data_IF_013605271554
#
_entry.id   IF_013605271554
#
_cell.length_a   1.000
_cell.length_b   1.000
_cell.length_c   1.000
_cell.angle_alpha   90.00
_cell.angle_beta   90.00
_cell.angle_gamma   90.00
#
_symmetry.space_group_name_H-M   'P 1'
#
loop_
_entity.id
_entity.type
_entity.pdbx_description
1 polymer ?
#
# COMPACT_ATOMS: atom_id res chain seq x y z
N UNK A 1 66.80 -11.05 28.44
CA UNK A 1 67.40 -11.14 29.64
C UNK A 1 65.81 -11.17 30.71
N UNK A 2 65.46 -12.04 31.48
CA UNK A 2 65.57 -12.86 32.97
C UNK A 2 64.40 -12.33 33.44
N UNK A 3 63.33 -13.43 33.85
CA UNK A 3 63.32 -14.19 34.80
C UNK A 3 61.96 -13.71 35.77
N UNK A 4 61.37 -14.19 36.12
CA UNK A 4 60.40 -15.03 36.89
C UNK A 4 60.17 -14.40 38.03
N UNK A 5 59.00 -14.55 38.95
CA UNK A 5 59.07 -15.05 40.17
C UNK A 5 57.38 -15.23 40.42
N UNK A 6 56.61 -16.21 40.85
CA UNK A 6 55.61 -16.76 41.16
C UNK A 6 55.79 -16.38 42.71
N UNK A 7 54.80 -15.92 43.24
CA UNK A 7 54.05 -16.53 44.45
C UNK A 7 52.46 -16.35 44.52
N UNK A 8 52.13 -17.42 45.18
CA UNK A 8 50.98 -17.69 45.88
C UNK A 8 49.89 -17.02 46.33
N UNK A 9 48.91 -16.90 46.82
CA UNK A 9 48.15 -16.98 48.18
C UNK A 9 46.58 -17.14 48.05
N UNK A 10 46.21 -18.36 48.49
CA UNK A 10 44.71 -18.77 48.62
C UNK A 10 44.11 -18.01 49.62
N UNK A 11 42.99 -17.38 49.47
CA UNK A 11 41.54 -17.06 50.49
C UNK A 11 40.64 -17.63 49.83
N UNK A 12 39.95 -18.85 50.58
CA UNK A 12 38.30 -19.19 50.54
C UNK A 12 37.93 -17.81 50.98
N UNK A 13 37.01 -18.05 50.08
CA UNK A 13 35.75 -17.40 50.46
C UNK A 13 34.00 -17.78 49.99
N UNK A 14 33.19 -18.11 50.80
CA UNK A 14 32.16 -18.95 50.22
C UNK A 14 31.21 -18.62 49.25
N UNK A 15 30.52 -19.71 48.62
CA UNK A 15 29.57 -19.82 47.89
C UNK A 15 28.25 -18.65 48.55
N UNK A 16 27.20 -17.52 47.80
CA UNK A 16 26.07 -17.68 48.00
C UNK A 16 25.88 -17.61 46.39
N UNK A 17 25.29 -18.84 46.27
CA UNK A 17 24.24 -18.98 45.22
C UNK A 17 22.97 -18.27 44.86
N UNK A 18 23.24 -17.22 44.45
CA UNK A 18 21.65 -16.20 44.18
C UNK A 18 21.11 -16.81 43.02
N UNK A 19 20.29 -17.36 42.85
CA UNK A 19 19.57 -17.60 41.75
C UNK A 19 18.80 -16.77 40.91
N UNK A 20 19.06 -15.83 40.42
CA UNK A 20 18.71 -15.05 39.19
C UNK A 20 18.08 -15.79 38.22
N UNK A 21 16.81 -16.17 38.62
CA UNK A 21 16.00 -16.29 37.81
C UNK A 21 15.66 -15.68 36.45
N UNK A 22 16.34 -15.78 35.35
CA UNK A 22 16.04 -14.84 34.06
C UNK A 22 15.01 -14.96 33.82
N UNK A 23 14.04 -14.65 33.64
CA UNK A 23 12.74 -15.12 32.83
C UNK A 23 13.10 -14.17 31.27
N UNK A 24 13.51 -15.12 30.51
CA UNK A 24 13.48 -14.97 29.13
C UNK A 24 12.06 -15.69 28.73
N UNK A 25 11.62 -14.91 28.52
CA UNK A 25 9.98 -15.11 27.47
C UNK A 25 10.56 -15.34 26.51
N UNK A 26 10.10 -16.43 26.30
CA UNK A 26 10.25 -17.47 25.18
C UNK A 26 9.46 -17.25 24.37
N UNK A 27 9.45 -15.87 23.29
CA UNK A 27 8.78 -15.69 22.38
C UNK A 27 7.94 -17.44 21.64
N UNK A 28 7.36 -17.69 21.80
CA UNK A 28 6.73 -18.67 21.73
C UNK A 28 6.68 -19.00 19.65
N UNK A 29 7.33 -19.22 18.71
CA UNK A 29 7.69 -19.68 18.07
C UNK A 29 6.61 -20.47 17.56
N UNK A 30 5.57 -21.06 17.64
CA UNK A 30 4.50 -21.57 17.42
C UNK A 30 3.91 -20.96 15.59
N UNK A 31 4.67 -20.09 14.76
CA UNK A 31 4.34 -19.41 13.59
C UNK A 31 4.15 -20.39 12.59
N UNK A 32 4.68 -21.93 12.95
CA UNK A 32 4.16 -23.12 11.89
C UNK A 32 2.88 -23.77 11.96
N UNK A 33 1.95 -23.39 12.51
CA UNK A 33 0.78 -24.30 12.19
C UNK A 33 0.29 -24.23 11.34
N UNK A 34 0.27 -24.98 9.97
CA UNK A 34 -0.68 -24.84 8.90
C UNK A 34 -2.18 -24.66 8.96
N UNK A 35 -2.32 -23.06 8.69
CA UNK A 35 -3.92 -23.25 8.93
C UNK A 35 -4.94 -24.16 7.86
N UNK A 36 -5.69 -25.01 8.63
CA UNK A 36 -6.25 -25.76 7.62
C UNK A 36 -7.26 -25.18 6.93
N UNK A 37 -7.03 -25.39 5.44
CA UNK A 37 -8.02 -24.79 4.10
C UNK A 37 -9.02 -25.21 4.95
N UNK A 38 -10.44 -24.53 4.44
CA UNK A 38 -11.71 -24.91 4.36
C UNK A 38 -12.12 -24.93 3.33
N UNK A 39 -12.91 -25.81 3.18
CA UNK A 39 -13.11 -26.03 1.83
C UNK A 39 -14.95 -25.41 1.68
N UNK A 40 -15.54 -26.08 0.28
CA UNK A 40 -16.95 -25.28 -0.14
C UNK A 40 -17.71 -24.00 0.81
N UNK A 41 -16.96 -23.36 0.71
CA UNK A 41 -16.92 -21.78 1.40
C UNK A 41 -17.82 -21.13 0.33
N UNK A 42 -19.05 -20.21 1.02
CA UNK A 42 -19.79 -19.46 -0.45
C UNK A 42 -18.92 -18.12 -0.67
N UNK A 43 -18.66 -17.39 -1.81
CA UNK A 43 -18.22 -16.61 -2.13
C UNK A 43 -18.25 -15.62 -1.15
N UNK A 44 -19.37 -15.38 -0.51
CA UNK A 44 -18.80 -13.70 0.61
C UNK A 44 -18.19 -14.67 1.79
N UNK A 45 -18.64 -15.88 2.04
CA UNK A 45 -17.42 -16.22 3.25
C UNK A 45 -16.16 -16.41 2.96
N UNK A 46 -15.92 -16.71 1.53
CA UNK A 46 -14.80 -16.74 1.83
C UNK A 46 -13.55 -15.46 1.07
N UNK A 47 -14.77 -14.50 0.56
CA UNK A 47 -14.51 -12.91 0.79
C UNK A 47 -13.91 -12.53 2.50
N UNK A 48 -15.02 -12.61 3.17
CA UNK A 48 -14.69 -12.13 4.47
C UNK A 48 -13.70 -12.65 5.18
N UNK A 49 -13.64 -14.32 4.67
CA UNK A 49 -11.83 -14.89 5.63
C UNK A 49 -11.02 -14.15 4.76
N UNK A 50 -10.85 -13.96 3.88
CA UNK A 50 -10.02 -13.32 2.91
C UNK A 50 -9.59 -11.84 3.60
N UNK A 51 -10.46 -10.97 3.69
CA UNK A 51 -10.78 -9.64 3.93
C UNK A 51 -9.64 -9.75 5.77
N UNK A 52 -10.51 -10.61 6.27
CA UNK A 52 -10.70 -10.54 7.87
C UNK A 52 -8.71 -10.70 8.10
N UNK A 53 -8.43 -11.77 7.11
CA UNK A 53 -7.00 -12.63 7.29
C UNK A 53 -6.10 -11.95 7.64
N UNK A 54 -6.16 -11.14 5.72
CA UNK A 54 -5.27 -9.92 5.69
C UNK A 54 -5.58 -8.62 6.37
N UNK A 55 -6.60 -7.94 6.89
CA UNK A 55 -6.33 -6.86 7.52
C UNK A 55 -5.44 -7.34 9.30
N UNK A 56 -5.33 -8.53 9.57
CA UNK A 56 -4.65 -9.00 10.38
C UNK A 56 -3.01 -8.58 10.52
N UNK A 57 -2.60 -7.87 8.94
CA UNK A 57 -1.16 -7.90 9.18
C UNK A 57 -1.15 -6.76 9.47
N UNK A 58 -2.05 -5.49 9.30
CA UNK A 58 -2.13 -4.23 9.78
C UNK A 58 -2.72 -4.19 11.22
N UNK A 59 -3.00 -5.17 12.25
CA UNK A 59 -4.02 -4.86 13.25
C UNK A 59 -2.71 -5.88 14.19
N UNK A 60 -2.31 -7.18 13.94
CA UNK A 60 -1.37 -7.60 15.09
C UNK A 60 -0.08 -7.94 14.43
N UNK A 61 0.09 -7.30 13.13
CA UNK A 61 1.37 -7.36 11.80
C UNK A 61 1.65 -6.37 11.83
N UNK A 62 1.22 -5.28 12.31
CA UNK A 62 1.69 -4.01 12.13
C UNK A 62 3.14 -3.87 12.93
N UNK A 63 3.91 -2.40 12.81
CA UNK A 63 5.12 -1.97 13.69
C UNK A 63 4.58 -1.63 15.38
N UNK A 64 4.96 -2.59 16.04
CA UNK A 64 4.76 -2.70 17.66
C UNK A 64 4.50 -1.05 18.22
N UNK A 65 5.94 -0.43 18.00
CA UNK A 65 5.99 1.07 18.77
C UNK A 65 4.74 1.73 18.30
N UNK A 66 4.67 2.13 16.99
CA UNK A 66 3.66 3.00 16.64
C UNK A 66 2.64 2.62 15.88
N UNK A 67 2.56 1.61 15.91
CA UNK A 67 1.04 0.83 15.50
C UNK A 67 0.86 0.68 13.74
N UNK A 68 1.60 1.62 13.18
CA UNK A 68 1.68 2.09 11.32
C UNK A 68 1.72 0.78 10.70
N UNK A 69 1.80 1.04 9.56
CA UNK A 69 1.99 -0.52 8.60
C UNK A 69 3.43 -0.51 8.30
N UNK A 70 3.82 -1.92 8.31
CA UNK A 70 5.08 -2.64 8.48
C UNK A 70 5.47 -2.34 6.75
N UNK A 71 6.57 -1.86 6.52
CA UNK A 71 7.05 -2.49 5.04
C UNK A 71 6.77 -3.68 4.60
N UNK A 72 7.26 -4.82 5.35
CA UNK A 72 7.00 -6.25 5.41
C UNK A 72 7.56 -7.22 6.25
N UNK A 73 6.85 -8.14 5.90
CA UNK A 73 6.78 -9.36 7.21
C UNK A 73 7.35 -10.66 6.03
N UNK A 74 8.44 -10.91 6.83
CA UNK A 74 8.86 -12.47 6.67
C UNK A 74 8.72 -13.53 7.33
N UNK A 75 7.83 -14.40 7.60
CA UNK A 75 7.86 -15.50 8.33
C UNK A 75 8.41 -16.56 8.57
N UNK A 76 9.98 -16.38 7.64
CA UNK A 76 10.86 -17.16 7.71
C UNK A 76 12.29 -16.13 8.71
N UNK A 77 11.76 -15.09 8.93
CA UNK A 77 12.56 -13.83 9.62
C UNK A 77 14.27 -13.61 9.15
N UNK A 78 13.93 -13.80 7.49
CA UNK A 78 14.91 -13.54 6.76
C UNK A 78 14.67 -12.27 6.26
N UNK A 79 15.86 -10.84 7.13
CA UNK A 79 15.21 -9.40 6.52
C UNK A 79 16.72 -9.52 6.19
N UNK A 80 16.56 -8.18 5.17
CA UNK A 80 17.61 -7.06 5.19
C UNK A 80 17.81 -6.25 6.65
N UNK A 81 19.05 -5.65 6.90
CA UNK A 81 19.56 -4.93 8.59
C UNK A 81 18.42 -3.97 8.61
N UNK A 82 17.57 -3.70 9.85
CA UNK A 82 16.81 -2.95 10.10
C UNK A 82 15.31 -3.18 9.45
N UNK A 83 14.51 -4.25 8.91
CA UNK A 83 13.35 -4.37 7.85
C UNK A 83 12.27 -4.29 9.16
N UNK A 84 12.49 -5.37 9.83
CA UNK A 84 11.81 -5.63 11.16
C UNK A 84 11.00 -4.69 11.45
N UNK A 85 11.78 -3.03 12.19
CA UNK A 85 11.20 -1.64 12.43
C UNK A 85 10.70 -0.99 11.04
N UNK A 86 11.05 -1.09 10.06
CA UNK A 86 10.48 0.14 8.99
C UNK A 86 9.03 0.14 8.68
N UNK A 87 8.57 0.74 9.09
CA UNK A 87 7.45 1.57 8.49
C UNK A 87 7.48 2.59 6.71
N UNK A 88 6.40 1.76 6.10
CA UNK A 88 6.16 2.38 4.90
C UNK A 88 5.55 3.41 4.92
N UNK A 89 5.15 4.24 4.35
CA UNK A 89 4.19 5.71 4.62
C UNK A 89 3.06 5.32 3.70
N UNK A 90 3.19 4.88 2.55
CA UNK A 90 1.96 4.25 1.64
C UNK A 90 1.23 3.23 2.68
N UNK A 91 1.89 2.16 3.09
CA UNK A 91 1.05 0.68 3.37
C UNK A 91 0.44 1.61 4.81
N UNK A 92 1.31 2.34 5.20
CA UNK A 92 0.83 2.80 6.53
C UNK A 92 -1.24 3.46 6.18
N UNK A 93 -1.22 4.78 5.11
CA UNK A 93 -1.99 4.88 4.45
C UNK A 93 -3.16 4.12 4.66
N UNK A 94 -2.93 2.94 3.59
CA UNK A 94 -3.76 1.71 3.75
C UNK A 94 -3.90 1.25 4.34
N UNK A 95 -3.38 0.89 5.74
CA UNK A 95 -3.50 -0.02 6.96
C UNK A 95 -4.79 1.10 7.67
N UNK A 96 -4.41 2.38 7.45
CA UNK A 96 -5.54 3.28 8.13
C UNK A 96 -6.63 3.22 7.57
N UNK A 97 -6.81 2.92 6.33
CA UNK A 97 -8.02 2.20 5.46
C UNK A 97 -8.54 1.02 6.06
N UNK A 98 -7.63 0.18 5.89
CA UNK A 98 -7.92 -1.32 6.40
C UNK A 98 -8.38 -1.26 7.97
N UNK A 99 -8.14 -0.30 8.82
CA UNK A 99 -8.79 -0.30 9.96
C UNK A 99 -10.08 0.22 9.64
N UNK A 100 -10.59 1.34 9.36
CA UNK A 100 -12.14 1.94 9.00
C UNK A 100 -12.44 0.39 8.67
N UNK A 101 -12.21 -0.41 7.50
CA UNK A 101 -12.98 -0.95 6.85
C UNK A 101 -12.93 -2.05 8.72
N UNK A 102 -11.92 -3.17 9.09
CA UNK A 102 -12.05 -3.55 9.91
C UNK A 102 -13.33 -3.20 11.18
N UNK A 103 -13.31 -2.11 11.52
CA UNK A 103 -14.40 -1.72 12.35
C UNK A 103 -15.74 -1.82 11.94
N UNK A 104 -15.85 -0.96 10.46
CA UNK A 104 -16.97 -1.52 9.88
C UNK A 104 -17.96 -2.97 9.82
N UNK A 105 -16.92 -3.75 9.49
CA UNK A 105 -16.74 -5.34 9.64
C UNK A 105 -16.69 -5.58 10.92
N UNK A 106 -16.76 -5.35 12.01
CA UNK A 106 -16.69 -5.42 13.36
C UNK A 106 -15.86 -7.23 13.40
N UNK A 107 -14.56 -6.56 12.78
CA UNK A 107 -13.16 -6.87 13.15
C UNK A 107 -12.69 -6.92 14.33
N UNK A 108 -12.91 -5.86 15.04
CA UNK A 108 -12.47 -5.20 15.89
C UNK A 108 -13.68 -3.99 16.43
N UNK A 109 -13.72 -3.82 17.57
CA UNK A 109 -14.39 -2.33 18.48
C UNK A 109 -14.53 -1.40 17.75
N UNK A 110 -15.39 -0.45 17.65
CA UNK A 110 -14.92 0.98 17.17
C UNK A 110 -13.99 1.80 18.31
N UNK A 111 -13.90 1.00 19.50
CA UNK A 111 -12.97 1.78 20.55
C UNK A 111 -11.74 1.17 20.35
N UNK A 112 -11.45 0.09 20.14
CA UNK A 112 -10.10 -0.75 20.02
C UNK A 112 -9.45 0.33 18.62
N UNK A 113 -10.40 0.29 17.42
CA UNK A 113 -9.74 1.18 16.18
C UNK A 113 -9.57 2.62 16.12
N UNK A 114 -10.43 3.18 16.88
CA UNK A 114 -10.31 4.78 17.44
C UNK A 114 -8.77 5.26 18.28
N UNK A 115 -8.65 3.69 19.27
CA UNK A 115 -7.47 4.09 20.28
C UNK A 115 -6.16 3.80 19.16
N UNK A 116 -6.34 2.72 18.16
CA UNK A 116 -4.87 2.41 17.29
C UNK A 116 -4.89 3.32 15.91
N UNK A 117 -6.03 4.12 15.77
CA UNK A 117 -5.67 5.17 14.87
C UNK A 117 -5.13 6.49 15.58
N UNK A 118 -5.33 6.83 16.75
CA UNK A 118 -5.15 7.69 17.47
C UNK A 118 -3.79 7.77 17.46
N UNK A 119 -3.06 6.15 18.42
CA UNK A 119 -1.91 6.12 18.38
C UNK A 119 -0.57 6.44 17.02
N UNK A 120 -1.76 6.12 15.54
CA UNK A 120 -0.80 6.16 14.37
C UNK A 120 -0.65 7.52 13.62
N UNK A 121 -1.50 8.38 14.15
CA UNK A 121 -1.86 9.53 13.67
C UNK A 121 -0.86 10.49 14.68
N UNK A 122 -0.96 9.88 16.14
CA UNK A 122 0.08 10.93 16.98
C UNK A 122 1.77 10.17 16.44
N UNK A 123 1.64 9.36 16.04
CA UNK A 123 3.36 8.72 15.27
C UNK A 123 3.43 9.59 14.31
N UNK A 124 2.70 10.06 13.10
CA UNK A 124 2.51 10.39 12.38
C UNK A 124 3.24 11.94 12.47
N UNK A 125 2.03 12.58 13.59
CA UNK A 125 2.73 14.05 13.55
C UNK A 125 3.55 14.13 14.37
N UNK A 126 4.47 13.28 14.68
CA UNK A 126 6.10 13.35 15.67
C UNK A 126 6.93 13.03 14.54
N UNK A 127 6.56 12.21 13.46
CA UNK A 127 7.41 11.72 12.80
C UNK A 127 8.22 12.87 11.80
N UNK A 128 8.97 12.75 11.09
CA UNK A 128 9.60 13.15 10.38
C UNK A 128 9.00 13.94 9.24
N UNK A 129 8.98 15.11 8.28
CA UNK A 129 8.22 15.64 7.58
C UNK A 129 8.90 17.00 6.94
N UNK A 130 8.95 16.81 5.49
CA UNK A 130 9.92 17.68 4.79
C UNK A 130 8.44 18.50 3.68
N UNK A 131 8.20 19.69 3.98
CA UNK A 131 7.46 20.30 3.71
C UNK A 131 6.09 19.92 3.58
N UNK A 132 5.82 19.25 5.11
CA UNK A 132 4.56 18.43 5.13
C UNK A 132 4.60 16.98 4.48
N UNK A 133 5.10 16.70 3.69
CA UNK A 133 5.38 15.31 3.13
C UNK A 133 6.24 14.02 3.83
N UNK A 134 5.88 13.18 4.18
CA UNK A 134 6.39 12.17 4.76
C UNK A 134 7.40 11.33 4.04
N UNK A 135 8.71 10.96 4.58
CA UNK A 135 9.81 9.86 3.66
C UNK A 135 8.90 8.67 3.02
N UNK A 136 9.69 8.38 2.08
CA UNK A 136 9.06 6.66 1.80
C UNK A 136 9.15 5.59 2.79
N UNK A 137 9.96 5.66 3.66
CA UNK A 137 10.13 4.74 4.93
C UNK A 137 10.97 5.94 6.28
N UNK A 138 10.44 5.16 7.14
CA UNK A 138 10.67 5.60 8.73
C UNK A 138 10.84 4.50 9.31
N UNK A 139 11.59 5.06 10.50
CA UNK A 139 11.60 3.63 11.42
C UNK A 139 10.69 3.87 12.49
N UNK A 140 9.92 3.02 12.86
CA UNK A 140 8.60 3.00 13.93
C UNK A 140 9.12 3.33 15.03
N UNK A 141 10.33 3.40 15.50
CA UNK A 141 10.45 3.48 16.79
C UNK A 141 10.39 4.53 17.30
N UNK A 142 11.12 5.43 16.00
CA UNK A 142 11.52 7.05 16.51
C UNK A 142 10.69 7.75 15.15
N UNK A 143 10.11 7.63 14.64
CA UNK A 143 9.47 8.53 13.78
C UNK A 143 10.68 9.33 12.84
N UNK A 144 12.02 9.01 12.38
CA UNK A 144 12.84 9.34 12.10
C UNK A 144 12.95 8.58 10.48
N UNK A 145 13.16 9.69 9.49
CA UNK A 145 13.64 9.07 8.21
C UNK A 145 14.46 7.87 8.00
N UNK A 146 14.29 6.96 7.29
CA UNK A 146 15.07 5.84 6.93
C UNK A 146 15.14 6.07 5.37
N UNK A 147 16.54 6.31 5.03
CA UNK A 147 16.44 6.78 3.54
C UNK A 147 15.86 5.37 2.74
N UNK A 148 14.70 5.23 1.42
CA UNK A 148 14.58 4.42 0.44
C UNK A 148 16.26 4.10 -0.58
N UNK A 149 16.52 5.59 -0.36
CA UNK A 149 17.74 5.36 -1.39
C UNK A 149 18.64 6.71 -1.03
N UNK A 150 19.91 6.59 -1.54
CA UNK A 150 20.78 7.80 -1.06
C UNK A 150 20.10 9.01 -1.00
N UNK A 151 19.49 9.58 -2.17
CA UNK A 151 18.98 11.10 -2.74
C UNK A 151 17.37 10.65 -2.24
N UNK A 152 17.15 9.85 -1.85
CA UNK A 152 15.34 9.35 -1.26
C UNK A 152 15.38 9.34 0.19
N UNK A 153 16.10 10.47 0.67
CA UNK A 153 15.94 10.60 2.19
C UNK A 153 15.18 11.74 2.77
N UNK A 154 14.07 12.13 2.24
CA UNK A 154 13.20 13.41 2.47
C UNK A 154 12.00 12.79 2.11
N UNK A 155 11.34 14.11 1.94
CA UNK A 155 10.33 14.01 1.73
C UNK A 155 9.31 13.20 0.29
N UNK A 156 8.96 12.32 0.56
CA UNK A 156 8.15 11.56 -1.01
C UNK A 156 6.32 12.10 -1.05
N UNK A 157 5.90 12.77 -1.97
CA UNK A 157 4.70 13.07 -2.40
C UNK A 157 3.69 11.67 -2.29
N UNK A 158 4.21 11.03 -3.14
CA UNK A 158 3.39 9.99 -3.49
C UNK A 158 2.80 9.35 -2.91
N UNK A 159 3.55 8.89 -1.70
CA UNK A 159 3.76 7.70 -0.71
C UNK A 159 2.80 8.43 0.75
N UNK A 160 3.74 10.14 0.53
CA UNK A 160 2.12 10.67 1.52
C UNK A 160 0.76 11.18 0.94
N UNK A 161 0.73 11.20 -0.26
CA UNK A 161 -0.90 11.05 -0.72
C UNK A 161 -1.50 9.98 -0.56
N UNK A 162 -0.96 8.58 -0.78
CA UNK A 162 -1.88 7.55 -0.26
C UNK A 162 -2.30 7.46 1.55
N UNK A 163 -1.01 8.23 2.33
CA UNK A 163 -1.76 8.54 3.97
C UNK A 163 -2.94 9.81 3.85
N UNK A 164 -2.82 10.77 3.31
CA UNK A 164 -3.73 11.59 2.79
C UNK A 164 -5.06 10.91 2.25
N UNK A 165 -5.30 10.46 1.85
CA UNK A 165 -6.58 9.67 1.31
C UNK A 165 -7.24 9.07 2.47
N UNK A 166 -6.44 8.23 3.32
CA UNK A 166 -6.87 7.66 4.86
C UNK A 166 -6.71 8.52 5.72
N UNK A 167 -6.36 10.09 5.52
CA UNK A 167 -6.97 10.93 6.70
C UNK A 167 -8.18 11.74 6.15
N UNK A 168 -8.49 11.80 5.03
CA UNK A 168 -9.58 12.50 4.79
C UNK A 168 -10.80 11.25 5.01
N UNK A 169 -10.48 10.14 4.79
CA UNK A 169 -11.51 9.35 5.36
C UNK A 169 -11.82 8.64 6.59
N UNK A 170 -11.00 8.74 7.56
CA UNK A 170 -11.14 9.33 8.85
C UNK A 170 -11.80 10.43 9.48
N UNK A 171 -11.26 11.32 8.75
CA UNK A 171 -12.06 13.11 8.85
C UNK A 171 -13.95 13.02 9.08
N UNK A 172 -13.93 11.76 7.36
CA UNK A 172 -15.30 11.53 7.19
C UNK A 172 -16.12 10.78 8.17
N UNK A 173 -15.56 10.03 8.47
CA UNK A 173 -15.90 8.59 9.41
C UNK A 173 -15.88 9.23 10.79
N UNK A 174 -15.80 10.31 11.42
CA UNK A 174 -15.19 10.36 12.72
C UNK A 174 -16.04 11.79 13.08
N UNK A 175 -16.12 12.28 12.56
CA UNK A 175 -16.15 14.13 12.49
C UNK A 175 -17.44 14.18 13.40
N UNK A 176 -18.33 13.61 13.31
CA UNK A 176 -19.81 13.38 13.69
C UNK A 176 -20.23 12.63 15.07
N UNK A 177 -19.39 12.15 15.62
CA UNK A 177 -18.56 11.34 16.95
C UNK A 177 -19.09 11.73 18.01
N UNK A 178 -18.61 11.36 18.33
CA UNK A 178 -18.20 11.88 20.16
C UNK A 178 -17.54 12.52 20.29
N UNK A 179 -16.97 13.32 21.19
CA UNK A 179 -15.92 14.63 21.38
C UNK A 179 -14.14 13.81 21.01
N UNK A 180 -14.13 12.43 21.74
CA UNK A 180 -12.88 11.35 21.25
C UNK A 180 -13.05 11.28 19.52
N UNK A 181 -14.13 10.65 18.93
CA UNK A 181 -14.14 10.74 17.41
C UNK A 181 -13.95 12.17 16.71
N UNK A 182 -14.43 13.38 17.23
CA UNK A 182 -14.08 14.19 16.57
C UNK A 182 -12.58 15.08 16.79
N UNK A 183 -12.13 14.62 18.43
CA UNK A 183 -10.75 15.04 18.34
C UNK A 183 -9.48 14.18 17.56
N UNK A 184 -9.81 13.21 16.50
CA UNK A 184 -9.31 12.01 15.85
C UNK A 184 -9.44 12.63 14.59
N UNK A 185 -10.97 13.25 13.82
CA UNK A 185 -11.24 13.67 12.86
C UNK A 185 -10.66 14.66 12.58
N UNK A 186 -10.45 15.60 13.65
CA UNK A 186 -9.72 17.42 13.75
C UNK A 186 -8.15 16.77 13.55
N UNK A 187 -7.24 16.14 13.87
CA UNK A 187 -5.80 15.39 13.80
C UNK A 187 -6.06 14.90 12.80
N UNK A 188 -6.62 14.27 12.20
CA UNK A 188 -6.67 13.77 10.44
C UNK A 188 -6.79 14.93 9.50
N UNK A 189 -7.50 15.80 9.87
CA UNK A 189 -7.59 17.20 9.03
C UNK A 189 -6.59 18.10 8.95
N UNK A 190 -6.26 18.03 10.49
CA UNK A 190 -4.95 19.29 10.56
C UNK A 190 -3.68 18.60 9.59
N UNK A 191 -3.84 17.26 10.02
CA UNK A 191 -2.36 16.69 9.22
C UNK A 191 -2.18 16.76 7.60
N UNK A 192 -3.86 16.56 7.16
CA UNK A 192 -3.68 16.22 5.42
C UNK A 192 -3.40 17.64 5.27
N UNK A 193 -4.19 18.81 5.89
CA UNK A 193 -3.79 20.34 5.41
C UNK A 193 -2.24 20.95 5.68
N UNK A 194 -1.43 20.00 6.67
CA UNK A 194 -0.23 20.43 6.61
C UNK A 194 0.88 20.26 5.37
N UNK A 195 0.20 19.59 4.16
CA UNK A 195 0.94 19.20 3.08
C UNK A 195 0.83 19.85 2.32
N UNK A 196 2.52 20.71 2.04
CA UNK A 196 2.50 21.51 1.06
C UNK A 196 2.99 21.08 -0.32
N UNK A 197 1.59 21.07 -0.90
CA UNK A 197 1.81 20.20 -2.60
C UNK A 197 2.28 21.27 -3.41
N UNK A 198 1.91 22.80 -3.00
CA UNK A 198 2.64 23.54 -4.14
C UNK A 198 4.35 23.78 -3.69
N UNK A 199 4.99 23.27 -3.02
CA UNK A 199 6.62 23.35 -2.50
C UNK A 199 6.91 22.11 -3.99
N UNK A 200 6.02 21.21 -3.87
CA UNK A 200 6.42 20.36 -4.80
C UNK A 200 6.39 20.69 -6.46
N UNK A 201 6.37 21.43 -6.75
CA UNK A 201 6.28 22.04 -8.16
C UNK A 201 7.80 22.79 -7.99
N UNK A 202 8.44 22.41 -7.39
CA UNK A 202 10.23 22.99 -7.65
C UNK A 202 10.28 24.31 -8.23
N UNK A 203 9.87 25.29 -7.94
CA UNK A 203 9.80 26.67 -8.30
C UNK A 203 8.90 26.75 -9.37
N UNK A 204 7.48 26.90 -8.87
CA UNK A 204 6.25 27.14 -9.51
C UNK A 204 6.45 26.12 -10.91
N UNK A 205 6.58 25.26 -11.11
CA UNK A 205 6.49 24.82 -12.50
C UNK A 205 5.07 23.91 -12.40
N UNK A 206 4.53 23.95 -13.51
CA UNK A 206 3.37 23.14 -14.08
C UNK A 206 3.42 21.55 -13.74
N UNK A 207 4.13 20.99 -12.75
CA UNK A 207 3.99 19.58 -12.21
C UNK A 207 4.64 19.27 -10.88
N UNK A 208 4.33 18.35 -10.77
CA UNK A 208 4.46 17.88 -9.34
C UNK A 208 5.60 16.96 -9.28
N UNK A 209 6.51 17.63 -8.53
CA UNK A 209 8.04 15.86 -8.09
C UNK A 209 7.81 15.13 -6.93
N UNK A 210 8.05 13.76 -7.82
CA UNK A 210 7.64 12.99 -6.36
C UNK A 210 8.48 13.33 -5.60
N UNK A 211 10.02 13.63 -5.36
CA UNK A 211 10.87 13.68 -4.39
C UNK A 211 11.61 14.80 -4.19
N UNK A 212 11.80 15.31 -2.70
CA UNK A 212 12.56 16.15 -2.01
C UNK A 212 13.42 15.82 -1.00
N UNK A 213 14.90 16.35 -1.06
CA UNK A 213 15.47 15.89 -0.26
C UNK A 213 16.27 17.30 0.65
N UNK A 214 16.40 16.90 1.97
CA UNK A 214 17.50 18.11 2.82
C UNK A 214 18.65 18.34 2.23
N UNK A 215 19.38 16.93 2.21
CA UNK A 215 20.82 17.23 1.18
C UNK A 215 20.90 17.33 0.15
N UNK A 216 19.85 16.51 -0.57
CA UNK A 216 20.25 16.27 -2.12
C UNK A 216 19.50 17.13 -2.79
N UNK A 217 18.46 18.11 -2.24
CA UNK A 217 17.45 19.07 -2.54
C UNK A 217 16.32 18.26 -3.94
N UNK A 218 16.57 18.76 -5.38
CA UNK A 218 16.00 18.31 -6.13
C UNK A 218 16.91 17.44 -6.81
N UNK A 219 17.69 16.84 -7.04
CA UNK A 219 18.81 15.83 -7.58
C UNK A 219 17.93 14.89 -8.70
N UNK A 220 16.76 13.96 -7.63
CA UNK A 220 16.38 12.86 -8.15
C UNK A 220 15.62 13.14 -9.69
N UNK A 221 15.23 14.56 -9.46
CA UNK A 221 14.19 15.14 -10.55
C UNK A 221 13.55 14.15 -11.49
N UNK A 222 12.34 13.60 -10.21
CA UNK A 222 11.79 12.98 -10.96
C UNK A 222 9.94 13.58 -11.13
N UNK A 223 9.85 14.26 -11.78
CA UNK A 223 8.44 15.18 -12.54
C UNK A 223 7.52 13.84 -12.96
N UNK A 224 6.63 13.83 -12.28
CA UNK A 224 5.18 13.10 -11.77
C UNK A 224 4.44 13.29 -13.48
N UNK A 225 4.35 12.18 -14.47
CA UNK A 225 3.95 12.55 -15.64
C UNK A 225 2.83 11.44 -16.51
N UNK A 226 2.29 11.09 -17.07
CA UNK A 226 1.37 9.87 -17.35
C UNK A 226 0.41 9.25 -16.68
N UNK A 227 -0.24 8.28 -17.08
CA UNK A 227 -0.82 7.54 -16.49
C UNK A 227 0.13 6.07 -15.68
N UNK A 228 -0.39 6.45 -14.08
CA UNK A 228 0.15 5.75 -13.27
C UNK A 228 -0.81 5.32 -11.66
N UNK A 229 0.13 5.60 -10.97
CA UNK A 229 -0.83 5.00 -9.47
C UNK A 229 -0.90 6.70 -8.89
N UNK A 230 -0.40 7.73 -9.70
CA UNK A 230 -0.23 9.32 -8.60
C UNK A 230 -1.13 9.95 -9.24
N UNK A 231 -2.53 9.73 -10.07
CA UNK A 231 -3.35 10.56 -10.07
C UNK A 231 -3.87 11.20 -8.90
N UNK A 232 -4.24 10.11 -8.02
CA UNK A 232 -4.49 11.25 -6.48
C UNK A 232 -3.68 11.92 -5.75
N UNK A 233 -2.48 11.99 -6.15
CA UNK A 233 -1.28 13.37 -5.62
C UNK A 233 -1.82 14.26 -6.48
N UNK A 234 -2.22 14.57 -7.98
CA UNK A 234 -3.07 15.84 -8.54
C UNK A 234 -4.36 16.12 -8.27
N UNK A 235 -5.19 15.31 -7.40
CA UNK A 235 -6.46 15.78 -7.11
C UNK A 235 -6.35 16.28 -5.82
N UNK A 236 -5.41 15.70 -4.72
CA UNK A 236 -5.25 16.07 -3.42
C UNK A 236 -4.50 17.54 -3.36
N UNK A 237 -3.26 17.37 -4.79
CA UNK A 237 -3.42 19.16 -4.39
C UNK A 237 -3.88 20.13 -5.23
N UNK A 238 -4.93 19.64 -5.72
CA UNK A 238 -6.03 20.88 -6.31
C UNK A 238 -6.89 21.16 -5.13
N UNK A 239 -6.94 19.76 -4.53
CA UNK A 239 -8.33 19.88 -3.47
C UNK A 239 -7.62 20.74 -2.19
N UNK A 240 -6.12 20.42 -2.00
CA UNK A 240 -5.54 21.03 -0.24
C UNK A 240 -6.30 22.70 -0.46
N UNK A 241 -6.99 22.71 0.84
CA UNK A 241 -7.38 24.34 1.43
C UNK A 241 -5.99 25.23 1.57
N UNK A 242 -5.31 24.61 1.68
CA UNK A 242 -3.93 25.72 2.04
C UNK A 242 -3.00 25.91 1.75
N UNK A 243 -2.58 25.00 0.53
CA UNK A 243 -1.48 24.50 -0.04
C UNK A 243 -1.53 23.99 -1.88
N UNK A 244 -3.30 24.84 -2.48
CA UNK A 244 -3.62 24.57 -3.56
C UNK A 244 -2.85 25.16 -4.86
N UNK A 245 -2.62 24.02 -5.17
CA UNK A 245 -1.71 24.09 -6.85
C UNK A 245 -2.74 24.39 -7.88
N UNK A 246 -2.67 25.26 -9.24
CA UNK A 246 -3.57 25.60 -10.32
C UNK A 246 -3.97 24.69 -11.37
N UNK A 247 -4.85 24.53 -11.43
CA UNK A 247 -5.45 23.43 -12.83
C UNK A 247 -4.24 22.79 -13.96
N UNK A 248 -3.44 24.20 -14.10
CA UNK A 248 -2.60 23.48 -15.51
C UNK A 248 -1.43 22.78 -14.90
N UNK A 249 -1.29 22.59 -13.45
CA UNK A 249 -0.62 21.56 -12.97
C UNK A 249 -0.87 20.23 -13.44
N UNK A 250 -1.84 19.84 -13.48
CA UNK A 250 -2.30 18.64 -13.69
C UNK A 250 -2.55 18.54 -15.41
N UNK A 251 -2.92 19.60 -15.91
CA UNK A 251 -3.55 19.70 -17.55
C UNK A 251 -2.10 19.37 -18.35
N UNK A 252 -1.21 20.26 -17.37
CA UNK A 252 0.56 20.02 -18.37
C UNK A 252 1.31 19.39 -17.66
N UNK A 253 1.15 19.25 -16.23
CA UNK A 253 2.22 18.04 -15.93
C UNK A 253 1.72 16.86 -16.04
N UNK A 254 0.86 16.16 -15.28
CA UNK A 254 0.73 15.06 -15.42
C UNK A 254 -0.05 14.35 -16.99
N UNK A 255 -1.22 15.07 -17.35
CA UNK A 255 -1.27 15.28 -18.93
C UNK A 255 -0.78 15.25 -19.81
N UNK A 256 0.85 16.06 -19.64
CA UNK A 256 1.26 16.61 -20.51
C UNK A 256 0.96 17.09 -22.03
N UNK A 257 0.18 18.36 -21.47
CA UNK A 257 -0.92 18.91 -22.55
C UNK A 257 -2.09 18.26 -23.50
N UNK A 258 -1.94 17.01 -22.95
CA UNK A 258 -2.92 15.88 -23.69
C UNK A 258 -2.23 14.77 -24.29
N UNK A 259 -0.82 14.89 -24.83
CA UNK A 259 0.13 14.07 -24.75
C UNK A 259 -0.03 12.23 -24.43
N UNK A 260 -0.91 12.42 -23.45
CA UNK A 260 -0.89 11.40 -22.24
C UNK A 260 -2.68 10.51 -23.39
N UNK A 261 -3.45 11.20 -24.13
CA UNK A 261 -4.13 10.64 -24.82
C UNK A 261 -3.87 9.23 -25.62
N UNK A 262 -3.89 8.53 -25.58
CA UNK A 262 -3.42 7.12 -26.98
C UNK A 262 -4.89 6.63 -27.46
N UNK A 263 -4.69 5.93 -28.26
CA UNK A 263 -5.24 4.94 -28.77
C UNK A 263 -4.88 3.58 -29.57
N UNK A 264 -5.12 2.20 -28.90
CA UNK A 264 -4.19 1.41 -28.87
C UNK A 264 -5.34 0.58 -28.37
N UNK A 265 -5.11 -0.86 -28.74
CA UNK A 265 -5.72 -2.17 -27.59
C UNK A 265 -4.60 -3.35 -27.47
N UNK A 266 -4.84 -3.71 -26.38
CA UNK A 266 -4.06 -4.57 -25.49
C UNK A 266 -5.14 -6.24 -25.45
N UNK A 267 -4.77 -7.41 -25.96
CA UNK A 267 -5.68 -8.57 -25.98
C UNK A 267 -7.44 -7.86 -26.37
N UNK A 268 -7.78 -6.83 -27.49
CA UNK A 268 -8.39 -6.81 -27.72
C UNK A 268 -9.40 -5.45 -26.86
N UNK A 269 -8.82 -5.15 -26.04
CA UNK A 269 -9.46 -4.15 -25.00
C UNK A 269 -9.05 -2.55 -25.60
N UNK A 270 -9.79 -2.28 -25.68
CA UNK A 270 -9.59 0.00 -25.77
C UNK A 270 -8.34 0.75 -24.75
N UNK A 271 -7.87 1.36 -25.11
CA UNK A 271 -7.37 2.39 -23.91
C UNK A 271 -7.01 3.43 -25.13
N UNK A 272 -7.24 4.53 -23.81
CA UNK A 272 -7.86 6.32 -24.58
C UNK A 272 -6.62 6.69 -23.51
N UNK A 273 -5.15 6.33 -22.86
CA UNK A 273 -4.23 7.12 -22.39
C UNK A 273 -2.89 6.04 -22.06
N UNK A 274 -1.82 6.79 -22.46
CA UNK A 274 -0.42 6.04 -22.49
C UNK A 274 -0.25 5.42 -20.56
N UNK A 275 0.30 4.54 -20.65
CA UNK A 275 0.96 4.07 -19.44
C UNK A 275 2.57 4.46 -19.91
N UNK A 276 2.57 5.07 -18.06
CA UNK A 276 4.09 5.77 -18.21
C UNK A 276 5.22 4.67 -18.67
N UNK A 277 6.22 4.71 -18.93
CA UNK A 277 7.05 3.76 -19.93
C UNK A 277 6.51 2.73 -20.42
N UNK A 278 5.14 2.81 -21.11
CA UNK A 278 4.88 1.60 -21.87
C UNK A 278 4.79 1.96 -23.37
N UNK A 279 5.10 1.38 -24.21
CA UNK A 279 4.57 1.38 -25.30
C UNK A 279 3.64 0.18 -25.53
N UNK A 280 2.09 0.77 -26.06
CA UNK A 280 1.23 0.28 -26.67
C UNK A 280 0.87 -0.57 -25.89
N UNK A 281 1.21 -1.11 -24.35
CA UNK A 281 1.29 -2.06 -23.59
C UNK A 281 0.26 -1.22 -22.23
N UNK A 282 0.01 -2.42 -21.08
CA UNK A 282 -0.29 -1.65 -19.84
C UNK A 282 0.70 -1.67 -18.79
N UNK A 283 0.86 -0.97 -17.66
CA UNK A 283 1.74 -1.10 -16.49
C UNK A 283 1.43 -2.12 -16.04
N UNK A 284 2.01 -2.27 -14.62
CA UNK A 284 1.47 -3.26 -13.16
C UNK A 284 -0.10 -2.81 -12.70
N UNK A 285 -0.69 -3.84 -12.13
CA UNK A 285 -1.88 -3.63 -12.13
C UNK A 285 -2.23 -2.80 -10.54
N UNK A 286 -1.21 -2.56 -9.50
CA UNK A 286 -1.53 -1.40 -8.58
C UNK A 286 -1.48 0.15 -9.49
N UNK A 287 -1.54 0.21 -10.46
CA UNK A 287 -1.64 1.46 -11.31
C UNK A 287 -3.20 2.23 -10.97
N UNK A 288 -3.91 0.69 -11.63
CA UNK A 288 -5.35 1.00 -10.91
C UNK A 288 -6.09 0.76 -9.71
N UNK A 289 -5.29 0.24 -8.57
CA UNK A 289 -5.59 0.26 -7.64
C UNK A 289 -5.52 1.43 -6.63
N UNK A 290 -4.10 1.90 -6.16
CA UNK A 290 -3.74 3.16 -4.96
C UNK A 290 -4.51 4.08 -5.26
N UNK A 291 -4.06 4.91 -6.17
CA UNK A 291 -5.23 6.26 -6.33
C UNK A 291 -6.77 5.82 -5.92
N UNK A 292 -7.48 4.57 -6.36
CA UNK A 292 -8.43 4.46 -6.39
C UNK A 292 -9.20 4.03 -4.61
N UNK A 293 -8.44 3.48 -3.97
CA UNK A 293 -8.59 3.00 -2.85
C UNK A 293 -9.60 4.05 -2.01
N UNK A 294 -9.08 5.30 -2.27
CA UNK A 294 -10.61 6.74 -1.74
C UNK A 294 -11.09 7.09 -2.96
N UNK A 295 -10.76 7.63 -3.85
CA UNK A 295 -11.20 8.35 -5.30
C UNK A 295 -12.24 7.26 -5.74
N UNK A 296 -13.15 7.50 -5.97
CA UNK A 296 -14.20 6.26 -6.67
C UNK A 296 -14.10 6.43 -8.01
N UNK A 297 -13.75 5.58 -8.74
CA UNK A 297 -13.31 5.70 -10.23
C UNK A 297 -14.87 5.30 -10.71
N UNK A 298 -16.16 4.81 -10.71
CA UNK A 298 -17.01 4.72 -10.63
C UNK A 298 -17.74 6.30 -11.05
N UNK A 299 -18.05 6.62 -12.72
CA UNK A 299 -18.22 7.47 -12.99
C UNK A 299 -17.40 9.26 -13.17
N UNK A 300 -15.90 8.44 -12.68
CA UNK A 300 -14.69 9.41 -12.35
C UNK A 300 -14.69 9.50 -14.31
N UNK A 301 -14.92 10.71 -14.40
CA UNK A 301 -14.57 10.52 -15.82
C UNK A 301 -14.02 12.36 -16.21
N UNK A 302 -12.37 12.48 -17.17
CA UNK A 302 -12.18 14.02 -17.47
C UNK A 302 -12.02 13.89 -18.57
N UNK A 303 -11.39 15.23 -19.59
CA UNK A 303 -10.98 15.16 -21.17
C UNK A 303 -10.34 13.91 -21.32
N UNK A 304 -9.65 13.54 -20.55
CA UNK A 304 -8.59 12.17 -21.17
C UNK A 304 -8.97 10.83 -21.32
N UNK A 305 -9.86 10.37 -20.38
CA UNK A 305 -10.42 9.19 -19.59
C UNK A 305 -11.64 8.92 -18.86
N UNK A 306 -12.39 7.70 -18.75
CA UNK A 306 -13.53 7.52 -18.24
C UNK A 306 -12.20 6.48 -17.38
N UNK A 307 -12.18 6.41 -15.86
CA UNK A 307 -11.16 5.73 -15.70
C UNK A 307 -11.72 4.75 -14.69
N UNK A 308 -12.89 4.39 -14.64
CA UNK A 308 -14.37 2.99 -14.60
C UNK A 308 -13.51 2.04 -16.04
N UNK A 309 -13.50 2.34 -16.67
CA UNK A 309 -13.54 1.53 -17.83
C UNK A 309 -12.21 1.86 -18.66
N UNK A 310 -11.26 2.22 -17.94
CA UNK A 310 -9.59 2.19 -18.26
C UNK A 310 -9.13 1.18 -17.13
N UNK A 311 -9.76 1.42 -15.77
CA UNK A 311 -9.47 -0.01 -14.94
C UNK A 311 -9.61 -1.33 -15.54
N UNK A 312 -10.88 -1.26 -15.45
CA UNK A 312 -12.13 -2.69 -15.96
C UNK A 312 -10.85 -2.87 -17.44
N UNK A 313 -10.53 -2.17 -18.17
CA UNK A 313 -9.90 -2.78 -19.53
C UNK A 313 -8.43 -2.97 -18.76
N UNK A 314 -7.54 -2.21 -18.25
CA UNK A 314 -6.68 -2.89 -17.75
C UNK A 314 -6.55 -4.17 -16.90
N UNK A 315 -7.30 -4.28 -16.12
CA UNK A 315 -7.12 -5.78 -15.69
C UNK A 315 -7.85 -6.81 -16.48
N UNK A 316 -8.61 -6.88 -17.35
CA UNK A 316 -8.79 -7.60 -18.34
C UNK A 316 -7.55 -7.59 -19.24
N UNK A 317 -7.00 -7.01 -20.01
CA UNK A 317 -5.56 -6.84 -20.28
C UNK A 317 -4.73 -7.73 -19.71
N UNK A 318 -4.15 -7.48 -18.34
CA UNK A 318 -3.32 -8.33 -17.60
C UNK A 318 -4.01 -9.98 -17.31
N UNK A 319 -5.35 -9.89 -17.24
CA UNK A 319 -5.96 -11.36 -17.27
C UNK A 319 -5.59 -12.27 -18.55
N UNK A 320 -6.25 -11.63 -19.29
CA UNK A 320 -6.08 -12.22 -21.04
C UNK A 320 -4.43 -12.66 -21.05
N UNK A 321 -3.54 -11.73 -20.91
CA UNK A 321 -2.13 -11.57 -21.04
C UNK A 321 -2.00 -13.03 -20.23
N UNK A 322 -2.45 -13.30 -19.21
CA UNK A 322 -1.89 -14.38 -18.80
C UNK A 322 -2.60 -15.74 -18.86
N UNK A 323 -4.24 -15.89 -19.40
CA UNK A 323 -4.57 -16.63 -20.39
C UNK A 323 -3.98 -16.94 -21.54
N UNK A 324 -3.66 -16.14 -22.09
CA UNK A 324 -3.02 -16.25 -23.35
C UNK A 324 -1.61 -16.86 -23.45
N UNK A 325 -0.75 -16.31 -21.90
CA UNK A 325 0.52 -17.23 -21.42
C UNK A 325 1.69 -17.27 -22.60
N UNK A 326 2.18 -15.86 -23.16
CA UNK A 326 3.06 -16.08 -24.80
C UNK A 326 4.18 -16.60 -23.62
N UNK A 327 4.60 -16.52 -22.85
CA UNK A 327 5.90 -16.71 -22.16
C UNK A 327 6.20 -18.48 -21.84
N UNK A 328 4.60 -18.74 -21.78
CA UNK A 328 4.81 -20.35 -21.43
C UNK A 328 4.49 -20.40 -19.94
N UNK A 329 4.68 -19.67 -18.74
CA UNK A 329 4.57 -19.87 -17.78
C UNK A 329 3.56 -21.09 -16.58
N UNK A 330 4.26 -21.80 -15.90
CA UNK A 330 3.45 -22.78 -15.87
C UNK A 330 2.61 -21.94 -14.92
N UNK A 331 1.01 -22.72 -14.71
CA UNK A 331 0.37 -22.00 -13.50
C UNK A 331 -0.64 -20.92 -13.91
N UNK A 332 0.23 -20.07 -15.02
CA UNK A 332 -0.86 -19.24 -16.15
C UNK A 332 -2.19 -19.48 -16.40
N UNK A 333 -3.28 -19.09 -16.51
CA UNK A 333 -4.25 -19.31 -16.95
C UNK A 333 -5.27 -18.35 -16.26
N UNK A 334 -6.50 -18.64 -16.43
CA UNK A 334 -8.01 -18.04 -16.30
C UNK A 334 -8.40 -18.37 -14.79
N UNK A 335 -7.56 -18.67 -13.86
CA UNK A 335 -7.82 -19.30 -12.55
C UNK A 335 -6.63 -18.74 -11.48
N UNK A 336 -5.17 -18.45 -12.09
CA UNK A 336 -3.78 -17.80 -11.71
C UNK A 336 -3.29 -16.51 -12.52
N UNK A 337 -3.53 -15.49 -12.36
CA UNK A 337 -3.20 -14.58 -12.50
C UNK A 337 -2.97 -13.10 -11.98
N UNK A 338 -2.32 -12.29 -12.73
CA UNK A 338 -2.20 -11.01 -11.73
C UNK A 338 -0.41 -10.46 -11.97
N UNK A 339 -0.63 -9.76 -12.42
CA UNK A 339 1.14 -8.79 -12.53
C UNK A 339 0.94 -7.62 -12.00
N UNK A 340 1.86 -7.44 -10.88
CA UNK A 340 1.84 -6.06 -10.16
C UNK A 340 3.37 -6.17 -9.70
N UNK A 341 3.56 -5.01 -9.14
CA UNK A 341 5.15 -4.78 -7.93
C UNK A 341 4.39 -6.01 -7.00
N UNK A 342 5.86 -6.86 -6.87
CA UNK A 342 6.06 -7.79 -6.17
C UNK A 342 7.72 -8.90 -5.98
N UNK A 343 7.56 -9.53 -5.09
CA UNK A 343 8.71 -9.94 -5.01
C UNK A 343 9.23 -11.10 -6.62
N UNK A 344 9.99 -11.38 -6.72
CA UNK A 344 10.36 -12.27 -7.70
C UNK A 344 11.55 -13.37 -7.05
N UNK A 345 11.88 -14.59 -8.03
CA UNK A 345 13.43 -14.72 -7.59
C UNK A 345 14.43 -14.10 -8.25
N UNK A 346 14.37 -12.83 -8.89
CA UNK A 346 15.57 -12.10 -9.47
C UNK A 346 15.42 -10.50 -8.74
N UNK A 347 14.77 -10.58 -7.41
CA UNK A 347 14.33 -9.52 -6.92
C UNK A 347 13.14 -8.83 -7.05
N UNK A 348 12.53 -8.06 -6.29
CA UNK A 348 11.18 -7.08 -6.14
C UNK A 348 11.72 -6.04 -7.85
N UNK A 349 10.27 -6.49 -8.36
CA UNK A 349 10.30 -5.49 -9.33
C UNK A 349 8.45 -5.47 -9.92
N UNK A 350 8.49 -4.57 -10.76
CA UNK A 350 7.03 -3.99 -11.54
C UNK A 350 6.67 -4.63 -12.43
N UNK A 351 6.01 -5.96 -12.13
CA UNK A 351 5.63 -7.20 -13.80
C UNK A 351 4.41 -6.53 -14.32
N UNK A 352 4.61 -6.65 -15.30
CA UNK A 352 3.60 -5.99 -16.03
C UNK A 352 3.93 -7.21 -17.60
N UNK A 353 2.91 -6.64 -18.86
CA UNK A 353 2.80 -8.15 -19.90
C UNK A 353 4.75 -7.59 -20.63
N UNK A 354 5.73 -6.49 -20.34
CA UNK A 354 6.41 -6.23 -21.37
C UNK A 354 8.02 -6.65 -20.32
N UNK A 355 7.41 -6.86 -18.85
CA UNK A 355 8.35 -7.44 -17.75
C UNK A 355 8.03 -8.35 -17.01
N UNK A 356 7.25 -9.16 -17.24
CA UNK A 356 7.35 -10.85 -16.68
C UNK A 356 8.17 -11.70 -16.54
N UNK A 357 8.35 -12.10 -15.17
CA UNK A 357 9.22 -12.99 -14.77
C UNK A 357 8.45 -14.39 -14.19
N UNK A 358 7.57 -14.58 -14.51
CA UNK A 358 6.57 -15.75 -14.23
C UNK A 358 6.43 -16.05 -13.16
N UNK A 359 5.96 -15.00 -12.63
CA UNK A 359 4.93 -14.54 -11.38
C UNK A 359 4.06 -13.92 -11.21
N UNK A 360 3.03 -14.87 -9.95
CA UNK A 360 2.29 -14.62 -9.59
C UNK A 360 1.84 -13.50 -8.76
N UNK A 361 1.12 -12.27 -8.27
CA UNK A 361 0.80 -11.21 -6.96
C UNK A 361 -0.88 -11.96 -7.04
N UNK A 362 -0.94 -12.08 -5.67
CA UNK A 362 -2.45 -12.50 -5.34
C UNK A 362 -3.06 -10.73 -5.33
N UNK A 363 -2.49 -10.24 -4.51
CA UNK A 363 -3.09 -8.89 -4.74
C UNK A 363 -3.36 -8.41 -5.97
N UNK A 364 -2.72 -8.74 -6.97
CA UNK A 364 -3.33 -7.79 -8.59
C UNK A 364 -4.52 -8.17 -8.57
N UNK A 365 -4.95 -9.79 -8.46
CA UNK A 365 -6.12 -10.15 -9.02
C UNK A 365 -7.49 -9.65 -7.70
N UNK A 366 -7.33 -10.32 -6.97
CA UNK A 366 -7.78 -9.95 -5.23
C UNK A 366 -8.41 -8.41 -5.47
N UNK A 367 -7.08 -7.22 -5.12
CA UNK A 367 -7.81 -5.75 -5.39
C UNK A 367 -8.15 -5.66 -6.76
N UNK A 368 -8.26 -6.15 -7.58
CA UNK A 368 -9.09 -5.92 -8.91
C UNK A 368 -10.58 -6.32 -8.66
N UNK A 369 -11.01 -6.85 -7.59
CA UNK A 369 -12.27 -7.36 -7.38
C UNK A 369 -13.72 -6.43 -7.73
N UNK A 370 -13.42 -5.22 -7.23
CA UNK A 370 -14.12 -4.36 -7.97
C UNK A 370 -14.49 -4.18 -9.75
N UNK A 371 -13.68 -4.38 -10.28
CA UNK A 371 -13.55 -4.36 -11.76
C UNK A 371 -13.99 -5.33 -12.01
N UNK A 372 -13.75 -6.51 -11.75
CA UNK A 372 -13.88 -8.04 -12.51
C UNK A 372 -13.91 -9.11 -11.80
N UNK A 373 -15.02 -8.73 -10.98
CA UNK A 373 -15.64 -9.61 -9.77
C UNK A 373 -15.75 -11.03 -10.51
N UNK A 374 -16.08 -11.39 -11.18
CA UNK A 374 -15.77 -12.77 -12.02
C UNK A 374 -14.43 -13.07 -11.23
N UNK A 375 -13.78 -13.05 -12.36
CA UNK A 375 -12.47 -13.40 -12.61
C UNK A 375 -11.37 -13.15 -11.28
N UNK A 376 -11.55 -12.01 -10.62
CA UNK A 376 -10.98 -12.27 -9.39
C UNK A 376 -11.38 -12.73 -8.33
N UNK A 377 -13.09 -13.53 -8.04
CA UNK A 377 -13.20 -14.53 -7.73
C UNK A 377 -13.02 -15.96 -7.85
N UNK A 378 -12.81 -16.15 -9.28
CA UNK A 378 -12.10 -17.86 -9.36
C UNK A 378 -10.68 -17.78 -9.32
N UNK A 379 -9.80 -16.88 -8.99
CA UNK A 379 -8.49 -16.61 -8.52
C UNK A 379 -8.24 -16.56 -7.12
N UNK A 380 -9.47 -15.91 -6.21
CA UNK A 380 -9.31 -16.05 -4.83
C UNK A 380 -9.59 -17.53 -4.08
N UNK A 381 -10.59 -18.18 -5.31
CA UNK A 381 -10.54 -19.65 -4.75
C UNK A 381 -9.78 -20.69 -5.16
N UNK A 382 -9.31 -20.48 -5.89
CA UNK A 382 -8.34 -21.51 -7.01
C UNK A 382 -6.94 -21.06 -5.63
N UNK A 383 -6.28 -19.97 -5.85
CA UNK A 383 -5.32 -19.52 -4.30
C UNK A 383 -5.73 -20.26 -3.42
N UNK A 384 -6.69 -20.41 -2.79
CA UNK A 384 -7.16 -20.41 -1.71
C UNK A 384 -7.51 -22.22 -1.32
N UNK A 385 -8.70 -22.81 -1.97
CA UNK A 385 -8.74 -23.98 -1.85
C UNK A 385 -7.42 -25.06 -2.89
N UNK A 386 -6.86 -24.45 -4.08
CA UNK A 386 -6.06 -25.80 -4.33
C UNK A 386 -4.49 -25.44 -4.04
N UNK A 387 -4.13 -24.37 -3.84
CA UNK A 387 -2.80 -23.84 -3.11
C UNK A 387 -2.40 -23.33 -2.24
N UNK A 388 -3.71 -23.52 -1.32
CA UNK A 388 -3.70 -22.85 -0.10
C UNK A 388 -2.50 -23.10 1.05
N UNK A 389 -2.05 -24.11 0.88
CA UNK A 389 -1.42 -24.62 1.79
C UNK A 389 0.45 -24.45 1.26
N UNK A 390 0.69 -23.69 -0.07
CA UNK A 390 1.62 -22.48 -0.26
C UNK A 390 1.59 -21.65 -0.18
N UNK A 391 0.27 -20.68 -0.39
CA UNK A 391 0.46 -19.27 -0.98
C UNK A 391 -0.79 -18.72 0.46
N UNK A 392 -0.67 -19.44 1.12
CA UNK A 392 -2.16 -19.15 2.61
C UNK A 392 -1.06 -18.70 3.75
N UNK A 393 -1.22 -17.73 4.56
CA UNK A 393 -0.50 -17.88 5.91
C UNK A 393 -1.36 -16.90 6.70
N UNK A 394 -0.72 -16.32 7.72
CA UNK A 394 -1.11 -15.98 8.85
C UNK A 394 -1.85 -14.82 8.85
N UNK A 395 -1.70 -13.52 7.56
CA UNK A 395 -1.74 -12.53 7.26
C UNK A 395 -2.39 -13.04 5.73
N UNK A 396 -3.22 -14.07 5.34
CA UNK A 396 -3.81 -14.41 4.33
C UNK A 396 -2.67 -14.40 3.47
N UNK A 397 -3.13 -14.24 2.16
CA UNK A 397 -2.13 -14.55 0.65
C UNK A 397 -0.69 -14.03 1.17
N UNK A 398 0.39 -15.03 0.51
CA UNK A 398 1.93 -14.05 0.70
C UNK A 398 1.82 -13.32 -0.75
N UNK A 399 2.51 -12.27 -0.55
CA UNK A 399 2.76 -11.21 -1.29
C UNK A 399 3.00 -11.98 -3.24
N UNK A 400 3.85 -13.12 -3.71
CA UNK A 400 4.35 -13.88 -5.10
C UNK A 400 4.49 -14.82 -5.09
N UNK A 401 4.10 -15.83 -5.84
CA UNK A 401 4.65 -17.33 -6.31
C UNK A 401 4.80 -17.16 -7.72
N UNK A 402 6.37 -18.52 -7.84
CA UNK A 402 6.00 -18.74 -9.33
C UNK A 402 5.66 -20.59 -9.51
N UNK A 403 4.88 -20.84 -10.10
CA UNK A 403 4.88 -22.04 -10.39
C UNK A 403 6.29 -23.24 -11.05
N UNK A 404 6.50 -21.91 -12.23
CA UNK A 404 7.88 -21.76 -12.75
C UNK A 404 9.01 -22.62 -12.50
N UNK A 405 8.96 -21.84 -11.37
CA UNK A 405 10.46 -21.74 -10.62
C UNK A 405 10.26 -22.80 -9.38
N UNK A 406 8.88 -22.67 -9.39
CA UNK A 406 8.39 -24.04 -7.59
C UNK A 406 8.98 -23.23 -6.66
N UNK A 407 8.65 -21.44 -6.69
CA UNK A 407 9.40 -20.75 -5.44
C UNK A 407 7.84 -19.99 -4.54
N UNK A 408 7.51 -20.31 -3.95
CA UNK A 408 6.27 -19.80 -2.65
C UNK A 408 7.25 -19.18 -1.25
N UNK A 409 7.81 -18.12 -1.48
CA UNK A 409 8.50 -17.21 -0.20
C UNK A 409 6.75 -17.28 0.71
N UNK A 410 7.29 -17.28 1.31
CA UNK A 410 6.44 -17.37 2.82
C UNK A 410 6.74 -15.45 3.42
N UNK A 411 6.21 -14.50 2.61
CA UNK A 411 6.46 -13.23 2.65
C UNK A 411 5.21 -12.48 2.73
N UNK A 412 5.07 -10.83 3.08
CA UNK A 412 4.42 -9.83 2.74
C UNK A 412 5.02 -8.60 2.53
N UNK A 413 4.21 -7.81 1.73
CA UNK A 413 4.52 -6.61 1.50
C UNK A 413 3.15 -5.44 2.33
N UNK A 414 3.44 -4.93 3.20
CA UNK A 414 2.36 -3.87 3.52
C UNK A 414 1.96 -3.09 2.09
N UNK A 415 2.35 -2.46 0.74
CA UNK A 415 1.21 -1.88 -0.13
C UNK A 415 0.66 -3.32 -0.88
N UNK A 416 1.23 -4.40 -0.55
CA UNK A 416 0.19 -5.19 -0.92
C UNK A 416 -1.38 -5.91 -0.48
N UNK A 417 -0.59 -6.23 1.01
CA UNK A 417 -1.79 -6.69 1.63
C UNK A 417 -3.09 -5.42 1.76
N UNK A 418 -2.58 -4.19 1.94
CA UNK A 418 -3.56 -2.90 2.19
C UNK A 418 -4.66 -2.86 0.75
N UNK A 419 -4.32 -2.93 -0.03
CA UNK A 419 -5.06 -2.38 -1.36
C UNK A 419 -6.53 -3.80 -1.68
N UNK A 420 -6.08 -5.03 -0.73
CA UNK A 420 -6.50 -6.52 -0.82
C UNK A 420 -7.58 -5.61 -0.13
N UNK A 421 -7.47 -5.37 1.17
CA UNK A 421 -8.41 -5.34 2.21
C UNK A 421 -9.64 -4.30 1.71
N UNK A 422 -8.95 -2.89 1.08
CA UNK A 422 -9.92 -1.74 0.93
C UNK A 422 -10.19 -2.31 0.02
N UNK A 423 -10.49 -2.33 -1.30
CA UNK A 423 -11.07 -3.18 -2.29
C UNK A 423 -11.75 -3.69 -2.20
N UNK A 424 -11.62 -5.00 -1.28
CA UNK A 424 -12.78 -5.91 -0.83
C UNK A 424 -13.97 -5.15 -0.39
N UNK A 425 -13.59 -4.36 0.81
CA UNK A 425 -14.64 -3.66 1.53
C UNK A 425 -15.66 -2.58 0.22
N UNK A 426 -14.24 -1.67 -0.77
CA UNK A 426 -14.75 -1.07 -1.91
C UNK A 426 -16.07 -2.12 -2.60
N UNK A 427 -16.01 -3.06 -2.91
CA UNK A 427 -16.56 -4.15 -3.84
C UNK A 427 -17.84 -4.51 -2.63
N UNK A 428 -17.64 -4.31 -1.56
CA UNK A 428 -18.80 -5.31 -0.85
C UNK A 428 -19.78 -3.65 -0.55
N UNK A 429 -19.57 -2.83 0.00
CA UNK A 429 -19.77 -1.67 0.51
C UNK A 429 -19.88 -0.52 -0.09
N UNK A 430 -18.69 -0.30 -0.90
CA UNK A 430 -18.40 1.25 -1.28
C UNK A 430 -17.65 2.13 -0.24
N UNK A 431 -17.40 1.27 1.65
CA UNK A 431 -17.08 2.01 2.49
C UNK A 431 -15.90 3.45 2.11
N UNK A 432 -14.80 3.14 1.84
CA UNK A 432 -14.02 4.41 1.20
C UNK A 432 -14.37 5.34 0.76
N UNK A 433 -14.76 4.63 -0.39
CA UNK A 433 -14.81 5.89 -1.86
C UNK A 433 -16.07 6.73 -1.24
N UNK A 434 -17.27 6.55 -0.33
CA UNK A 434 -18.08 7.30 -0.04
C UNK A 434 -17.50 8.04 1.21
N UNK A 435 -16.68 7.60 1.99
CA UNK A 435 -16.32 8.85 2.89
C UNK A 435 -14.99 9.66 2.14
N UNK A 436 -14.21 9.27 1.17
CA UNK A 436 -13.32 9.97 0.57
C UNK A 436 -13.88 11.30 -0.37
N UNK A 437 -15.44 10.46 -1.03
CA UNK A 437 -15.89 11.43 -2.13
C UNK A 437 -16.47 12.30 -1.38
N UNK A 438 -17.06 12.18 -0.11
CA UNK A 438 -17.77 13.28 0.98
C UNK A 438 -17.47 14.55 0.86
N UNK A 439 -15.89 14.81 1.01
CA UNK A 439 -15.44 15.47 1.03
C UNK A 439 -15.31 16.56 0.39
N UNK A 440 -15.81 17.73 0.78
CA UNK A 440 -16.11 19.19 0.30
C UNK A 440 -15.05 19.42 -0.83
N UNK A 441 -13.82 19.58 0.00
CA UNK A 441 -12.74 19.73 -0.41
C UNK A 441 -11.96 18.80 -1.77
N UNK A 442 -12.16 17.94 -1.44
CA UNK A 442 -11.79 16.48 -2.46
C UNK A 442 -12.93 17.38 -3.89
N UNK A 443 -14.27 17.04 -3.56
CA UNK A 443 -15.38 17.47 -4.66
C UNK A 443 -14.84 19.04 -5.55
N UNK A 444 -14.34 20.03 -4.36
CA UNK A 444 -13.90 21.35 -5.30
C UNK A 444 -13.10 21.02 -6.03
N UNK A 445 -11.54 19.98 -5.40
CA UNK A 445 -10.43 19.60 -6.41
C UNK A 445 -10.78 18.82 -7.33
N UNK A 446 -11.31 18.52 -8.03
CA UNK A 446 -12.30 17.32 -8.93
C UNK A 446 -12.58 18.78 -9.90
N UNK A 447 -13.48 18.97 -9.21
CA UNK A 447 -14.58 20.24 -10.40
C UNK A 447 -13.29 21.36 -10.72
N UNK A 448 -12.30 21.99 -10.29
CA UNK A 448 -11.30 22.83 -10.48
C UNK A 448 -10.40 22.04 -11.96
N UNK A 449 -9.98 20.66 -11.77
CA UNK A 449 -9.48 19.82 -12.78
C UNK A 449 -10.72 19.54 -14.00
N UNK A 450 -11.54 19.98 -13.79
CA UNK A 450 -12.90 19.45 -14.88
C UNK A 450 -12.91 18.15 -14.67
N UNK A 451 -13.51 17.57 -13.55
CA UNK A 451 -13.49 15.86 -13.63
C UNK A 451 -15.41 15.62 -13.68
N UNK A 452 -16.21 15.14 -14.35
CA UNK A 452 -17.33 14.14 -14.11
C UNK A 452 -16.98 13.44 -12.82
N UNK A 453 -17.90 13.24 -11.55
CA UNK A 453 -17.81 12.53 -11.11
C UNK A 453 -18.82 12.69 -10.09
N UNK A 454 -19.17 10.95 -9.36
CA UNK A 454 -20.62 11.07 -8.72
C UNK A 454 -20.45 11.48 -7.22
N UNK A 455 -20.97 12.57 -6.34
CA UNK A 455 -20.54 12.69 -4.86
C UNK A 455 -20.70 11.28 -4.10
#
# INVERSE_FOLDING_TARGET
MLKTYLIRNILIFSLLLVSLSSCAQKENTNDSAQQTIKKNLSDEELLDLVQKQTFQYFWDGAEPTSGAGRERYHVDNIYPENDKSTVAIGATGFGLMAILSGIDRGYVTKHDGLTRLSKILDFLAKADRFHGAWPHWLYGETGKVRPFGQKDNGGDLVETSFVAQALICIDAYYKNGSAEDKALAKKADELWKGIDFNWYRNGNQNVLYWHWSPEYQWEMNFPVKGYNECLIMYVLAAASPTHTVPAEVYHQGWADNGAIKADFKVYGHPFTLKYQGQKKSVGPLFWAHYSYLGLNPKGLKDRYADYWQNNVNHTLAIHDYCVANPEKFKGYGENSWGLTASYSVKGYAAHNPQEDFGVISPTAAISSIPYTPKESMKVIRHLYEDLGDKVWGKYGFYDAFSESENWYPKRYLGIDQGPMVVMIENYRSGLLWKLFMSNSDVQKGLTKLDFQFKP
#
